data_IF_335118909264
#
_entry.id   IF_335118909264
#
_cell.length_a   1.000
_cell.length_b   1.000
_cell.length_c   1.000
_cell.angle_alpha   90.00
_cell.angle_beta   90.00
_cell.angle_gamma   90.00
#
_symmetry.space_group_name_H-M   'P 1'
#
loop_
_entity.id
_entity.type
_entity.pdbx_description
1 polymer ?
#
# COMPACT_ATOMS: atom_id res chain seq x y z
N UNK A 1 -12.22 30.93 -15.67
CA UNK A 1 -12.88 30.50 -14.61
C UNK A 1 -12.80 32.21 -13.95
N UNK A 2 -13.09 31.79 -12.70
CA UNK A 2 -13.14 33.34 -12.01
C UNK A 2 -14.42 32.42 -10.77
N UNK A 3 -13.54 31.85 -9.58
CA UNK A 3 -14.20 31.95 -8.46
C UNK A 3 -13.95 32.27 -6.55
N UNK A 4 -14.60 32.35 -5.70
CA UNK A 4 -14.17 32.21 -4.26
C UNK A 4 -14.65 30.90 -3.91
N UNK A 5 -13.33 30.56 -2.96
CA UNK A 5 -13.28 29.50 -2.28
C UNK A 5 -12.65 29.10 -1.16
N UNK A 6 -12.62 28.06 0.12
CA UNK A 6 -12.27 28.04 1.05
C UNK A 6 -11.04 27.56 0.65
N UNK A 7 -9.61 28.16 1.44
CA UNK A 7 -8.24 27.81 1.55
C UNK A 7 -7.88 26.79 1.41
N UNK A 8 -8.63 26.48 2.72
CA UNK A 8 -8.26 24.97 3.69
C UNK A 8 -9.04 23.82 2.69
N UNK A 9 -9.73 24.06 2.59
CA UNK A 9 -10.35 22.87 1.36
C UNK A 9 -9.82 22.68 -0.14
N UNK A 10 -9.26 23.81 -0.57
CA UNK A 10 -8.56 24.15 -1.78
C UNK A 10 -7.78 23.29 -2.03
N UNK A 11 -6.78 23.46 -0.34
CA UNK A 11 -5.40 22.85 -0.66
C UNK A 11 -5.36 21.32 -0.01
N UNK A 12 -6.43 20.50 0.69
CA UNK A 12 -6.96 19.60 0.78
C UNK A 12 -7.13 18.80 -0.40
N UNK A 13 -8.25 19.39 -1.63
CA UNK A 13 -8.31 18.76 -2.48
C UNK A 13 -6.86 18.58 -3.17
N UNK A 14 -6.44 19.63 -3.26
CA UNK A 14 -4.78 19.72 -4.45
C UNK A 14 -3.80 18.40 -3.67
N UNK A 15 -4.06 18.34 -2.50
CA UNK A 15 -3.16 17.09 -1.76
C UNK A 15 -3.60 15.71 -1.87
N UNK A 16 -5.07 15.16 -2.35
CA UNK A 16 -5.49 14.40 -2.47
C UNK A 16 -5.18 13.56 -4.13
N UNK A 17 -5.66 14.71 -5.08
CA UNK A 17 -5.67 14.18 -5.95
C UNK A 17 -3.56 14.35 -6.86
N UNK A 18 -2.86 15.30 -6.06
CA UNK A 18 -1.67 14.92 -5.81
C UNK A 18 -1.02 13.52 -6.16
N UNK A 19 -2.10 13.00 -5.14
CA UNK A 19 -0.60 11.40 -5.22
C UNK A 19 -0.83 10.64 -6.62
N UNK A 20 -2.10 10.85 -7.16
CA UNK A 20 -1.42 10.42 -8.50
C UNK A 20 -0.69 10.69 -9.93
N UNK A 21 -0.52 12.03 -9.45
CA UNK A 21 0.38 13.01 -10.32
C UNK A 21 1.94 12.91 -10.03
N UNK A 22 2.96 12.06 -11.28
CA UNK A 22 4.23 12.27 -11.19
C UNK A 22 4.21 12.87 -12.16
N UNK A 23 5.83 13.13 -11.97
CA UNK A 23 6.88 14.48 -12.96
C UNK A 23 6.73 13.47 -14.32
N UNK A 24 6.67 13.78 -14.88
CA UNK A 24 6.58 13.72 -16.40
C UNK A 24 7.27 14.79 -17.73
N UNK A 25 8.31 14.66 -17.79
CA UNK A 25 9.46 15.28 -18.53
C UNK A 25 8.70 15.64 -20.33
N UNK A 26 8.35 14.54 -20.64
CA UNK A 26 8.20 14.30 -21.73
C UNK A 26 6.04 14.88 -21.75
N UNK A 27 5.31 14.50 -20.92
CA UNK A 27 4.45 14.98 -20.87
C UNK A 27 4.27 16.12 -20.08
N UNK A 28 4.64 16.74 -20.34
CA UNK A 28 4.27 18.03 -18.51
C UNK A 28 2.93 18.64 -18.28
N UNK A 29 2.27 18.31 -19.09
CA UNK A 29 0.46 18.12 -18.64
C UNK A 29 0.23 17.14 -17.93
N UNK A 30 0.81 15.92 -17.43
CA UNK A 30 0.44 14.71 -16.76
C UNK A 30 1.07 14.98 -15.68
N UNK A 31 1.88 16.13 -15.20
CA UNK A 31 2.82 16.81 -14.07
C UNK A 31 1.74 17.98 -13.37
N UNK A 32 0.55 18.21 -13.72
CA UNK A 32 -0.43 19.26 -13.76
C UNK A 32 -1.54 18.51 -12.73
N UNK A 33 -2.37 19.35 -12.14
CA UNK A 33 -3.81 19.28 -11.21
C UNK A 33 -4.48 19.36 -12.44
N UNK A 34 -5.68 19.05 -13.08
CA UNK A 34 -6.46 19.91 -13.68
C UNK A 34 -7.78 20.22 -12.47
N UNK A 35 -8.15 21.20 -12.99
CA UNK A 35 -9.65 21.96 -12.23
C UNK A 35 -10.45 22.16 -13.09
N UNK A 36 -11.87 22.00 -12.91
CA UNK A 36 -13.14 21.93 -13.79
C UNK A 36 -14.20 22.68 -12.82
N UNK A 37 -14.68 23.96 -12.85
CA UNK A 37 -15.67 24.64 -12.11
C UNK A 37 -17.07 24.22 -13.18
N UNK A 38 -17.97 23.56 -12.24
CA UNK A 38 -19.20 23.44 -12.79
C UNK A 38 -20.68 23.73 -11.61
N UNK A 39 -21.16 24.36 -11.85
CA UNK A 39 -22.24 24.83 -11.23
C UNK A 39 -21.63 25.31 -9.69
N UNK A 40 -22.25 24.55 -8.39
CA UNK A 40 -21.91 25.51 -7.20
C UNK A 40 -20.39 24.42 -6.87
N UNK A 41 -19.36 23.77 -7.42
CA UNK A 41 -18.75 22.77 -7.05
C UNK A 41 -17.39 22.82 -8.57
N UNK A 42 -16.19 22.85 -7.45
CA UNK A 42 -14.77 22.18 -8.28
C UNK A 42 -14.35 21.34 -8.12
N UNK A 43 -13.96 20.67 -9.02
CA UNK A 43 -13.59 19.40 -9.69
C UNK A 43 -12.39 19.18 -9.98
N UNK A 44 -11.37 18.45 -9.18
CA UNK A 44 -10.06 18.36 -9.89
C UNK A 44 -9.43 16.53 -9.54
N UNK A 45 -8.97 17.17 -10.81
CA UNK A 45 -8.28 15.54 -11.50
C UNK A 45 -6.52 15.58 -11.13
N UNK A 46 -6.27 14.55 -10.69
CA UNK A 46 -4.90 14.24 -10.72
C UNK A 46 -5.12 12.83 -11.71
N UNK A 47 -4.13 12.77 -12.72
CA UNK A 47 -3.78 11.45 -13.17
C UNK A 47 -2.10 11.27 -13.89
N UNK A 48 -1.75 9.86 -13.45
CA UNK A 48 -0.17 9.01 -14.55
C UNK A 48 -0.87 8.63 -15.50
N UNK A 49 -2.26 8.40 -15.94
CA UNK A 49 -2.71 7.38 -17.02
C UNK A 49 -3.09 5.50 -16.39
N UNK A 50 -2.22 5.48 -15.39
CA UNK A 50 -2.70 4.27 -14.86
C UNK A 50 -3.63 4.54 -13.54
N UNK A 51 -3.40 5.79 -12.89
CA UNK A 51 -4.10 5.80 -11.64
C UNK A 51 -4.71 7.27 -12.04
N UNK A 52 -5.95 7.42 -11.67
CA UNK A 52 -6.76 8.82 -11.65
C UNK A 52 -7.45 9.03 -10.66
N UNK A 53 -7.05 10.29 -10.01
CA UNK A 53 -7.94 10.45 -8.89
C UNK A 53 -9.13 11.77 -8.99
N UNK A 54 -10.04 11.65 -8.73
CA UNK A 54 -10.70 12.62 -8.49
C UNK A 54 -11.24 13.24 -6.97
N UNK A 55 -11.68 13.80 -7.01
CA UNK A 55 -12.20 14.80 -5.85
C UNK A 55 -13.05 16.35 -6.36
N UNK A 56 -14.04 16.37 -5.33
CA UNK A 56 -14.63 18.32 -5.28
C UNK A 56 -14.82 18.69 -4.13
N UNK A 57 -15.01 20.05 -3.92
CA UNK A 57 -15.42 21.16 -2.98
C UNK A 57 -16.42 21.74 -3.62
N UNK A 58 -17.02 22.37 -2.33
CA UNK A 58 -18.10 23.49 -2.59
C UNK A 58 -17.27 24.77 -2.90
N UNK A 59 -17.75 25.51 -3.74
CA UNK A 59 -17.35 26.44 -3.95
C UNK A 59 -18.52 28.20 -3.71
N UNK A 60 -17.60 28.67 -2.72
CA UNK A 60 -18.58 29.80 -2.08
C UNK A 60 -18.82 31.12 -3.15
N UNK A 61 -18.30 31.25 -3.73
CA UNK A 61 -18.64 32.41 -5.02
C UNK A 61 -18.36 31.81 -6.34
N UNK A 62 -19.34 32.06 -7.53
CA UNK A 62 -19.17 31.34 -8.78
C UNK A 62 -19.31 32.64 -9.95
N UNK A 63 -18.21 33.41 -9.87
CA UNK A 63 -18.22 34.55 -11.03
C UNK A 63 -18.55 34.35 -12.38
N UNK A 64 -17.86 33.23 -12.54
CA UNK A 64 -17.46 32.40 -14.41
C UNK A 64 -16.90 31.29 -14.11
N UNK A 65 -17.25 29.95 -14.61
CA UNK A 65 -16.95 28.83 -14.77
C UNK A 65 -15.75 28.83 -15.61
N UNK A 66 -15.53 27.64 -15.66
CA UNK A 66 -14.24 27.42 -16.54
C UNK A 66 -13.62 26.71 -16.00
N UNK A 67 -12.20 25.86 -17.15
CA UNK A 67 -11.45 24.87 -16.58
C UNK A 67 -10.24 25.03 -16.67
N UNK A 68 -9.01 24.62 -15.82
CA UNK A 68 -7.36 25.15 -16.27
C UNK A 68 -6.26 23.92 -15.30
N UNK A 69 -5.32 23.39 -16.13
CA UNK A 69 -4.37 22.63 -15.61
C UNK A 69 -3.27 23.28 -15.25
N UNK A 70 -3.07 23.29 -13.79
CA UNK A 70 -1.64 23.94 -13.39
C UNK A 70 -0.77 22.98 -12.60
N UNK A 71 0.35 23.10 -12.23
CA UNK A 71 1.14 22.74 -11.34
C UNK A 71 1.59 23.08 -10.20
N UNK A 72 0.74 21.65 -9.36
CA UNK A 72 0.07 22.21 -8.08
C UNK A 72 1.53 22.43 -7.34
N UNK A 73 2.56 21.76 -7.16
CA UNK A 73 3.66 22.07 -6.32
C UNK A 73 3.94 23.48 -5.64
N UNK A 74 4.25 24.40 -6.40
CA UNK A 74 4.40 25.86 -5.87
C UNK A 74 3.00 26.07 -5.26
N UNK A 75 1.76 25.98 -5.63
CA UNK A 75 0.41 26.33 -5.22
C UNK A 75 0.30 25.58 -3.86
N UNK A 76 0.57 24.29 -3.46
CA UNK A 76 0.78 23.89 -2.32
C UNK A 76 1.51 24.33 -1.33
N UNK A 77 2.53 24.67 -1.78
CA UNK A 77 3.80 25.55 -1.19
C UNK A 77 3.27 26.84 -0.50
N UNK A 78 2.85 27.48 -1.32
CA UNK A 78 2.13 28.80 -1.67
C UNK A 78 1.15 29.17 -0.21
N UNK A 79 0.23 28.01 -0.56
CA UNK A 79 -1.33 27.99 0.27
C UNK A 79 -1.39 27.55 1.60
N UNK A 80 -0.18 27.05 1.95
CA UNK A 80 0.45 26.35 3.18
C UNK A 80 1.01 27.70 3.91
N UNK A 81 1.80 28.53 3.18
CA UNK A 81 2.34 30.22 4.30
C UNK A 81 1.03 30.92 4.22
N UNK A 82 0.33 30.88 3.61
CA UNK A 82 -0.86 32.08 3.91
C UNK A 82 -1.61 31.46 5.22
N UNK A 83 -2.18 32.74 5.48
CA UNK A 83 -3.39 32.23 6.61
C UNK A 83 -5.11 32.91 6.18
N UNK A 84 -5.11 33.35 5.37
CA UNK A 84 -6.61 33.72 4.41
C UNK A 84 -7.60 32.08 4.54
N UNK A 85 -8.96 32.79 5.17
CA UNK A 85 -9.70 31.83 5.00
C UNK A 85 -10.36 31.36 3.60
N UNK A 86 -10.11 32.56 2.41
CA UNK A 86 -10.73 32.15 1.03
C UNK A 86 -9.43 32.91 0.15
N UNK A 87 -9.84 32.38 -0.93
CA UNK A 87 -8.95 32.58 -1.86
C UNK A 87 -9.50 33.07 -2.99
N UNK A 88 -9.51 33.47 -4.06
CA UNK A 88 -9.75 34.32 -5.08
C UNK A 88 -9.06 33.33 -5.95
N UNK A 89 -9.96 32.40 -7.21
CA UNK A 89 -9.05 31.70 -8.26
C UNK A 89 -9.67 32.66 -9.50
N UNK A 90 -8.81 33.10 -10.35
CA UNK A 90 -8.85 33.88 -11.44
C UNK A 90 -8.18 32.90 -12.93
N UNK A 91 -8.70 32.62 -13.81
CA UNK A 91 -8.07 32.76 -15.49
C UNK A 91 -8.34 33.78 -16.10
N UNK A 92 -7.17 34.49 -16.87
CA UNK A 92 -7.58 35.55 -17.37
C UNK A 92 -6.29 34.63 -19.00
N UNK A 93 -6.62 35.14 -20.38
CA UNK A 93 -6.44 35.24 -21.19
C UNK A 93 -5.59 34.10 -21.64
N UNK A 94 -6.68 32.92 -20.44
CA UNK A 94 -6.78 30.92 -20.97
C UNK A 94 -5.32 30.54 -20.18
N UNK A 95 -4.05 31.31 -19.76
CA UNK A 95 -2.75 31.19 -20.03
C UNK A 95 -2.10 31.61 -18.48
N UNK A 96 -3.08 32.51 -17.71
CA UNK A 96 -2.57 32.64 -16.72
C UNK A 96 -3.71 32.25 -15.63
N UNK A 97 -3.45 31.78 -14.28
CA UNK A 97 -3.68 31.59 -13.22
C UNK A 97 -3.44 32.53 -11.89
N UNK A 98 -4.37 33.82 -11.38
CA UNK A 98 -4.58 34.37 -10.53
C UNK A 98 -4.75 33.78 -9.31
N UNK A 99 -3.96 33.62 -8.36
CA UNK A 99 -4.12 33.03 -6.93
C UNK A 99 -4.56 34.55 -6.14
N UNK A 100 -5.55 35.16 -5.16
CA UNK A 100 -5.74 36.48 -5.23
C UNK A 100 -6.00 36.06 -3.61
N UNK A 101 -5.47 37.15 -2.53
CA UNK A 101 -5.82 37.37 -1.23
C UNK A 101 -6.00 38.45 -0.79
N UNK A 102 -6.46 39.05 0.38
CA UNK A 102 -6.45 40.42 0.50
C UNK A 102 -5.66 41.57 0.65
N UNK A 103 -4.43 40.83 0.51
CA UNK A 103 -2.76 41.12 0.16
C UNK A 103 -2.17 40.81 -1.00
N UNK A 104 -2.20 39.81 -1.44
CA UNK A 104 -1.38 39.46 -2.37
C UNK A 104 -2.29 38.76 -3.70
N UNK A 105 -0.98 39.17 -5.03
CA UNK A 105 -1.80 38.64 -5.86
C UNK A 105 -0.76 37.34 -6.45
N UNK A 106 -0.68 36.32 -7.15
CA UNK A 106 0.27 35.63 -7.44
C UNK A 106 -0.27 35.06 -8.91
N UNK A 107 0.28 34.63 -9.71
CA UNK A 107 0.51 34.48 -11.68
C UNK A 107 1.43 33.32 -11.10
N UNK A 108 0.25 32.29 -11.93
CA UNK A 108 0.78 31.17 -12.07
C UNK A 108 0.90 30.60 -13.81
N UNK A 109 1.61 30.59 -14.69
CA UNK A 109 1.63 30.12 -15.78
C UNK A 109 0.85 28.62 -15.88
N UNK A 110 0.16 28.38 -17.03
CA UNK A 110 -1.61 27.28 -16.99
C UNK A 110 -1.06 26.73 -18.53
N UNK A 111 -1.23 25.59 -18.17
CA UNK A 111 -1.47 24.77 -19.57
C UNK A 111 -3.03 24.50 -20.21
N UNK A 112 -2.95 24.43 -21.22
CA UNK A 112 -4.65 24.66 -22.02
C UNK A 112 -5.19 23.31 -21.34
N UNK A 113 -6.83 23.29 -20.76
CA UNK A 113 -7.52 22.11 -20.09
C UNK A 113 -7.88 20.85 -21.50
N UNK A 114 -7.64 21.31 -22.43
CA UNK A 114 -8.31 20.60 -24.11
C UNK A 114 -6.92 20.01 -23.77
N UNK A 115 -5.21 19.76 -23.40
CA UNK A 115 -4.74 19.19 -23.74
C UNK A 115 -4.35 18.09 -22.58
N UNK A 116 -5.30 18.37 -21.31
CA UNK A 116 -5.46 17.27 -20.54
C UNK A 116 -6.19 15.88 -20.68
N UNK A 117 -5.59 14.83 -20.81
CA UNK A 117 -6.18 13.76 -20.84
C UNK A 117 -7.70 13.38 -20.28
N UNK A 118 -8.68 13.56 -20.68
CA UNK A 118 -9.75 13.93 -20.47
C UNK A 118 -10.20 12.03 -20.34
N UNK A 119 -9.68 11.34 -19.88
CA UNK A 119 -9.70 9.96 -19.22
C UNK A 119 -10.43 10.18 -17.59
N UNK A 120 -11.84 9.45 -18.02
CA UNK A 120 -13.03 9.86 -16.75
C UNK A 120 -14.00 10.92 -16.65
N UNK A 121 -13.96 11.66 -17.64
CA UNK A 121 -14.42 13.23 -17.70
C UNK A 121 -16.03 13.35 -16.50
N UNK A 122 -16.38 12.10 -17.21
CA UNK A 122 -18.29 11.62 -16.76
C UNK A 122 -18.29 10.19 -15.74
N UNK A 123 -17.98 10.12 -14.73
CA UNK A 123 -17.56 8.84 -14.33
C UNK A 123 -19.37 8.46 -13.59
N UNK A 124 -19.82 7.79 -14.22
CA UNK A 124 -21.17 7.35 -13.40
C UNK A 124 -21.45 6.16 -13.05
N UNK A 125 -20.47 5.60 -11.63
CA UNK A 125 -20.72 4.44 -11.02
C UNK A 125 -22.18 3.45 -10.78
N UNK A 126 -21.84 2.47 -11.73
CA UNK A 126 -22.86 1.67 -12.02
C UNK A 126 -23.10 0.89 -11.02
N UNK A 127 -24.11 0.53 -9.93
CA UNK A 127 -24.30 0.16 -8.83
C UNK A 127 -24.40 -1.57 -9.28
N UNK A 128 -24.40 -2.09 -10.25
CA UNK A 128 -24.44 -3.46 -11.17
C UNK A 128 -22.75 -3.97 -11.03
N UNK A 129 -22.16 -2.71 -11.05
CA UNK A 129 -20.27 -2.84 -10.85
C UNK A 129 -19.95 -3.00 -9.00
N UNK A 130 -20.87 -3.07 -8.21
CA UNK A 130 -20.44 -2.47 -7.01
C UNK A 130 -19.84 -4.31 -6.89
N UNK A 131 -19.08 -4.11 -6.00
CA UNK A 131 -18.03 -5.34 -5.24
C UNK A 131 -18.28 -5.58 -4.03
N UNK A 132 -18.01 -4.24 -3.03
CA UNK A 132 -18.07 -4.58 -1.27
C UNK A 132 -17.36 -2.71 -0.73
N UNK A 133 -18.07 -3.18 0.13
CA UNK A 133 -17.76 -1.66 1.00
C UNK A 133 -16.80 -2.16 2.32
N UNK A 134 -16.73 -1.51 2.88
CA UNK A 134 -15.81 -1.56 4.08
C UNK A 134 -15.37 0.07 4.66
N UNK A 135 -15.08 0.06 6.10
CA UNK A 135 -14.77 0.91 7.12
C UNK A 135 -13.22 1.84 6.00
N UNK A 136 -12.91 2.59 6.03
CA UNK A 136 -11.90 3.20 5.04
C UNK A 136 -10.42 2.76 6.10
N UNK A 137 -10.51 3.34 7.08
CA UNK A 137 -9.29 2.76 7.82
C UNK A 137 -9.15 1.16 8.07
N UNK A 138 -10.32 0.51 8.10
CA UNK A 138 -9.92 -0.79 8.03
C UNK A 138 -9.52 -1.19 6.60
N UNK A 139 -9.67 -0.91 5.27
CA UNK A 139 -9.43 -1.00 4.28
C UNK A 139 -7.22 -0.69 3.90
N UNK A 140 -7.31 0.39 4.88
CA UNK A 140 -5.69 1.05 4.94
C UNK A 140 -5.13 -0.19 5.85
N UNK A 141 -5.35 -0.49 7.00
CA UNK A 141 -4.93 -1.29 7.61
C UNK A 141 -4.45 -3.05 7.16
N UNK A 142 -5.42 -2.89 6.33
CA UNK A 142 -5.23 -4.18 5.51
C UNK A 142 -4.69 -3.71 4.29
N UNK A 143 -4.48 -2.77 3.53
CA UNK A 143 -3.26 -2.61 2.81
C UNK A 143 -2.00 -2.54 3.03
N UNK A 144 -1.65 -2.26 4.10
CA UNK A 144 -0.55 -2.20 5.04
C UNK A 144 0.15 -3.24 5.64
N UNK A 145 -1.00 -4.07 6.08
CA UNK A 145 -0.79 -5.29 6.45
C UNK A 145 -0.34 -6.40 5.04
N UNK A 146 -0.42 -5.94 4.30
CA UNK A 146 -0.48 -6.95 2.68
C UNK A 146 0.58 -6.15 1.87
N UNK A 147 0.76 -4.87 1.78
CA UNK A 147 1.97 -4.12 0.40
C UNK A 147 3.22 -4.59 0.31
N UNK A 148 4.15 -4.80 1.80
CA UNK A 148 5.10 -4.95 2.09
C UNK A 148 5.72 -6.09 1.41
N UNK A 149 4.96 -6.91 1.31
CA UNK A 149 5.48 -8.42 0.08
C UNK A 149 5.01 -8.41 -1.57
N UNK A 150 4.73 -7.01 -2.29
CA UNK A 150 4.46 -7.24 -3.20
C UNK A 150 5.85 -7.08 -4.08
N UNK A 151 6.27 -7.17 -4.82
CA UNK A 151 7.65 -6.91 -5.91
C UNK A 151 7.76 -5.69 -6.25
N UNK A 152 9.21 -5.31 -6.81
CA UNK A 152 9.33 -4.00 -7.49
C UNK A 152 8.98 -3.68 -9.10
N UNK A 153 8.79 -2.35 -9.39
CA UNK A 153 8.34 -2.06 -11.00
C UNK A 153 8.84 -3.07 -12.02
N UNK A 154 10.06 -3.97 -11.31
CA UNK A 154 10.37 -4.43 -12.90
C UNK A 154 9.40 -6.01 -13.01
N UNK A 155 8.65 -6.38 -11.50
CA UNK A 155 8.24 -7.38 -11.79
C UNK A 155 6.64 -7.03 -11.80
N UNK A 156 6.22 -6.57 -12.57
CA UNK A 156 4.54 -5.92 -13.04
C UNK A 156 3.62 -6.91 -12.33
N UNK A 157 3.52 -8.32 -12.23
CA UNK A 157 2.99 -9.21 -12.08
C UNK A 157 2.60 -9.12 -10.84
N UNK A 158 4.16 -9.29 -9.82
CA UNK A 158 3.87 -9.65 -8.50
C UNK A 158 3.87 -7.93 -7.92
N UNK A 159 4.09 -6.90 -8.84
CA UNK A 159 4.18 -5.48 -8.05
C UNK A 159 3.14 -5.04 -7.82
N UNK A 160 1.84 -5.61 -7.10
CA UNK A 160 0.56 -5.70 -6.81
C UNK A 160 0.27 -6.28 -6.07
N UNK A 161 -0.83 -5.59 -5.19
CA UNK A 161 -2.15 -7.06 -4.21
C UNK A 161 -3.13 -7.24 -4.78
N UNK A 162 -3.16 -8.29 -5.27
CA UNK A 162 -4.37 -9.60 -5.17
C UNK A 162 -5.26 -9.43 -4.45
N UNK A 163 -6.62 -8.93 -5.25
CA UNK A 163 -7.55 -9.02 -4.42
C UNK A 163 -9.11 -9.80 -4.69
N UNK A 164 -9.30 -10.92 -4.38
CA UNK A 164 -10.51 -12.24 -4.36
C UNK A 164 -11.26 -12.17 -3.35
N UNK A 165 -12.59 -12.29 -4.12
CA UNK A 165 -13.74 -12.60 -3.59
C UNK A 165 -13.94 -14.32 -3.57
N UNK A 166 -13.88 -14.67 -2.85
CA UNK A 166 -14.55 -16.26 -2.47
C UNK A 166 -15.47 -16.79 -1.56
N UNK A 167 -16.47 -17.08 -2.15
CA UNK A 167 -17.74 -16.73 -0.77
C UNK A 167 -17.81 -15.67 -0.37
N UNK A 168 -17.63 -15.80 1.45
CA UNK A 168 -17.47 -14.87 1.93
C UNK A 168 -16.57 -14.88 2.78
N UNK A 169 -15.86 -14.54 2.35
CA UNK A 169 -14.23 -14.51 2.05
C UNK A 169 -13.63 -13.02 1.22
N UNK A 170 -13.07 -12.30 1.10
CA UNK A 170 -12.13 -11.37 0.99
C UNK A 170 -10.27 -11.81 0.69
N UNK A 171 -9.70 -12.09 0.34
CA UNK A 171 -8.45 -12.45 0.12
C UNK A 171 -7.86 -11.27 -0.44
N UNK A 172 -6.72 -10.72 0.47
CA UNK A 172 -5.75 -10.00 -0.14
C UNK A 172 -4.14 -10.36 -0.05
N UNK A 173 -3.54 -10.61 -1.29
CA UNK A 173 -2.34 -11.43 -1.17
C UNK A 173 -1.11 -10.56 -2.21
N UNK A 174 0.02 -10.95 -1.73
CA UNK A 174 1.14 -9.77 -2.04
C UNK A 174 2.13 -11.09 -1.96
N UNK A 175 3.35 -11.12 -3.00
CA UNK A 175 4.35 -11.22 -2.82
C UNK A 175 5.19 -11.95 -3.97
N UNK A 176 6.91 -11.62 -4.14
CA UNK A 176 7.77 -11.01 -4.59
C UNK A 176 8.69 -12.30 -4.65
N UNK A 177 8.18 -13.53 -4.92
CA UNK A 177 8.97 -14.67 -4.99
C UNK A 177 9.54 -15.19 -3.79
N UNK A 178 10.33 -14.53 -2.59
CA UNK A 178 11.00 -14.58 -1.27
C UNK A 178 10.06 -14.99 -0.27
N UNK A 179 8.59 -14.22 -0.73
CA UNK A 179 7.86 -14.27 0.20
C UNK A 179 6.47 -13.90 0.06
N UNK A 180 5.59 -14.40 0.91
CA UNK A 180 4.21 -14.38 0.40
C UNK A 180 3.72 -13.99 1.77
N UNK A 181 2.57 -12.78 1.57
CA UNK A 181 1.28 -12.30 2.58
C UNK A 181 0.44 -12.92 1.67
N UNK A 182 -0.56 -13.36 2.81
CA UNK A 182 -2.28 -13.84 2.87
C UNK A 182 -2.75 -13.07 4.08
N UNK A 183 -4.07 -12.11 3.60
CA UNK A 183 -4.93 -11.53 4.51
C UNK A 183 -6.06 -11.98 4.33
N UNK A 184 -6.91 -12.73 4.87
CA UNK A 184 -8.11 -13.05 4.91
C UNK A 184 -9.16 -12.69 5.62
N UNK A 185 -10.45 -11.84 4.84
CA UNK A 185 -11.17 -10.99 5.66
C UNK A 185 -12.20 -11.24 5.42
N UNK A 186 -13.06 -12.24 6.82
CA UNK A 186 -14.41 -12.13 6.73
C UNK A 186 -15.70 -11.29 6.14
N UNK A 187 -16.80 -11.41 5.26
CA UNK A 187 -17.74 -10.27 5.10
C UNK A 187 -19.08 -10.80 5.39
N UNK A 188 -20.11 -9.89 5.45
CA UNK A 188 -21.06 -10.50 6.25
C UNK A 188 -22.25 -10.29 5.26
N UNK A 189 -22.18 -9.99 3.78
CA UNK A 189 -22.78 -10.20 2.68
C UNK A 189 -22.06 -11.26 1.25
N UNK A 190 -22.24 -11.94 0.86
CA UNK A 190 -21.89 -12.89 0.02
C UNK A 190 -21.67 -11.77 -1.53
N UNK A 191 -20.54 -11.79 -1.96
CA UNK A 191 -19.55 -11.13 -3.18
C UNK A 191 -19.31 -12.05 -4.19
N UNK A 192 -20.07 -11.74 -5.39
CA UNK A 192 -20.00 -12.54 -6.68
C UNK A 192 -18.29 -13.16 -6.71
N UNK A 193 -17.99 -14.32 -7.15
CA UNK A 193 -16.56 -13.98 -7.16
C UNK A 193 -15.72 -13.53 -8.13
N UNK A 194 -14.82 -12.90 -7.93
CA UNK A 194 -14.02 -11.52 -8.77
C UNK A 194 -12.27 -11.88 -8.20
N UNK A 195 -12.01 -11.06 -9.58
CA UNK A 195 -10.32 -11.36 -8.75
C UNK A 195 -9.84 -10.24 -9.66
N UNK A 196 -9.04 -9.54 -8.90
CA UNK A 196 -8.11 -8.07 -9.67
C UNK A 196 -6.75 -8.37 -8.87
N UNK A 197 -5.82 -7.42 -9.76
CA UNK A 197 -4.55 -7.28 -9.58
C UNK A 197 -4.19 -5.81 -9.51
N UNK A 198 -4.38 -5.47 -8.23
CA UNK A 198 -4.18 -3.22 -8.24
C UNK A 198 -2.69 -3.16 -8.24
N UNK A 199 -2.21 -2.48 -8.60
CA UNK A 199 -0.82 -2.26 -8.81
C UNK A 199 -0.41 -1.41 -7.29
N UNK A 200 0.78 -1.93 -6.83
CA UNK A 200 1.44 -1.56 -5.84
C UNK A 200 1.27 -0.09 -5.61
N UNK A 201 1.88 0.74 -6.42
CA UNK A 201 1.73 1.61 -6.39
C UNK A 201 0.56 2.99 -5.95
N UNK A 202 -0.72 2.17 -6.89
CA UNK A 202 -1.75 2.73 -6.47
C UNK A 202 -2.50 2.64 -4.89
N UNK A 203 -1.79 1.45 -4.45
CA UNK A 203 -2.26 1.24 -2.95
C UNK A 203 -1.67 1.94 -2.06
N UNK A 204 -0.81 2.23 -2.32
CA UNK A 204 0.34 3.17 -1.65
C UNK A 204 -0.09 4.59 -1.42
N UNK A 205 -0.89 5.06 -2.57
CA UNK A 205 -1.28 6.39 -3.25
C UNK A 205 -2.78 6.13 -2.24
N UNK A 206 -3.57 5.23 -1.84
CA UNK A 206 -4.63 5.07 -1.50
C UNK A 206 -4.39 5.24 -0.17
N UNK A 207 -3.81 4.43 0.57
CA UNK A 207 -3.19 4.57 1.99
C UNK A 207 -2.72 5.69 2.84
N UNK A 208 -1.66 6.47 1.55
CA UNK A 208 -1.65 8.19 1.86
C UNK A 208 -3.03 8.69 1.94
N UNK A 209 -3.71 8.71 1.12
CA UNK A 209 -5.28 9.57 1.04
C UNK A 209 -5.90 9.52 1.79
N UNK A 210 -6.21 8.32 2.04
CA UNK A 210 -7.08 8.03 3.64
C UNK A 210 -6.81 7.68 5.08
N UNK A 211 -5.75 7.82 5.16
CA UNK A 211 -4.94 7.70 6.50
C UNK A 211 -4.99 9.34 6.95
N UNK A 212 -5.49 10.07 6.00
CA UNK A 212 -5.53 11.37 6.70
C UNK A 212 -6.21 12.06 6.39
N UNK A 213 -7.60 11.11 6.38
CA UNK A 213 -8.94 11.38 6.18
C UNK A 213 -10.02 10.84 7.79
N UNK A 214 -10.92 11.23 7.90
CA UNK A 214 -11.98 10.49 8.77
C UNK A 214 -12.21 9.14 8.11
N UNK A 215 -12.79 7.94 9.77
CA UNK A 215 -13.30 6.47 9.04
C UNK A 215 -14.64 6.68 8.39
N UNK A 216 -14.72 6.62 7.05
CA UNK A 216 -16.25 6.66 6.76
C UNK A 216 -16.19 4.96 5.75
N UNK A 217 -17.52 4.97 4.99
CA UNK A 217 -17.07 3.82 4.13
C UNK A 217 -16.34 3.71 2.85
N UNK A 218 -15.91 3.25 2.55
CA UNK A 218 -15.02 3.33 1.07
C UNK A 218 -15.68 2.04 0.07
N UNK A 219 -16.27 2.55 -0.69
CA UNK A 219 -17.14 1.58 -1.76
C UNK A 219 -15.81 1.25 -3.31
N UNK A 220 -16.18 0.04 -3.60
CA UNK A 220 -15.44 -0.98 -4.35
C UNK A 220 -16.08 -1.21 -5.54
N UNK A 221 -15.69 -0.39 -6.91
CA UNK A 221 -16.91 -1.04 -8.09
C UNK A 221 -15.51 -1.69 -8.88
N UNK A 222 -16.12 -3.02 -10.23
CA UNK A 222 -15.19 -2.99 -10.94
C UNK A 222 -15.59 -3.14 -12.45
N UNK A 223 -15.57 -2.25 -13.59
CA UNK A 223 -15.63 -2.05 -14.67
C UNK A 223 -14.44 -2.29 -15.33
N UNK A 224 -14.81 -3.17 -16.48
CA UNK A 224 -13.89 -3.39 -17.61
C UNK A 224 -12.41 -3.90 -16.67
N UNK A 225 -11.43 -3.05 -17.04
CA UNK A 225 -9.95 -3.23 -16.93
C UNK A 225 -9.75 -2.48 -15.61
N UNK A 226 -10.51 -1.50 -14.95
CA UNK A 226 -10.49 -0.84 -14.00
C UNK A 226 -11.12 -0.87 -12.83
N UNK A 227 -10.44 -0.55 -11.52
CA UNK A 227 -10.89 -0.64 -10.35
C UNK A 227 -11.41 0.92 -9.39
N UNK A 228 -12.62 0.91 -8.84
CA UNK A 228 -12.73 2.34 -8.24
C UNK A 228 -13.12 2.22 -7.19
N UNK A 229 -12.14 2.94 -6.25
CA UNK A 229 -12.46 2.94 -4.55
C UNK A 229 -13.11 4.99 -4.69
N UNK A 230 -14.75 4.95 -3.92
CA UNK A 230 -15.41 5.36 -3.76
C UNK A 230 -15.35 5.69 -2.37
N UNK A 231 -14.68 7.29 -1.84
CA UNK A 231 -15.22 7.60 -0.64
C UNK A 231 -15.50 8.97 -0.44
N UNK A 232 -16.66 9.05 -0.09
CA UNK A 232 -17.46 10.73 0.18
C UNK A 232 -17.52 11.03 -1.30
N UNK A 233 -16.83 12.16 -1.76
CA UNK A 233 -16.97 12.91 -3.30
C UNK A 233 -15.00 12.65 -3.71
N UNK A 234 -14.89 11.86 -3.26
CA UNK A 234 -13.47 11.24 -3.76
C UNK A 234 -13.41 9.71 -4.55
N UNK A 235 -13.46 9.78 -5.84
CA UNK A 235 -13.02 8.72 -6.32
C UNK A 235 -11.58 8.35 -7.10
N UNK A 236 -11.01 7.31 -6.59
CA UNK A 236 -10.16 6.89 -7.07
C UNK A 236 -9.73 5.22 -7.90
N UNK A 237 -9.24 5.68 -9.00
CA UNK A 237 -9.33 4.70 -10.07
C UNK A 237 -8.30 4.12 -10.55
N UNK A 238 -8.06 2.84 -11.20
CA UNK A 238 -6.52 2.17 -11.12
C UNK A 238 -6.48 1.41 -12.23
N UNK A 239 -6.11 1.20 -13.28
CA UNK A 239 -5.79 0.35 -14.20
C UNK A 239 -5.23 -1.03 -13.67
N UNK A 240 -5.74 -2.27 -13.88
CA UNK A 240 -6.10 -3.69 -13.35
C UNK A 240 -4.31 -3.65 -13.61
N UNK A 241 -3.52 -4.82 -13.62
CA UNK A 241 -2.76 -5.83 -13.83
C UNK A 241 -3.26 -7.20 -14.09
N UNK A 242 -2.98 -7.25 -15.77
CA UNK A 242 -3.45 -8.06 -16.62
C UNK A 242 -2.69 -8.95 -16.43
N UNK A 243 -1.55 -9.25 -16.12
CA UNK A 243 -0.47 -10.33 -15.91
C UNK A 243 -1.03 -11.34 -14.94
N UNK A 244 -0.42 -13.22 -15.24
CA UNK A 244 -1.18 -13.62 -14.27
C UNK A 244 -0.34 -13.61 -13.47
N UNK A 245 -1.24 -13.41 -11.70
CA UNK A 245 -0.99 -13.41 -10.65
C UNK A 245 -0.26 -15.29 -10.11
N UNK A 246 0.83 -15.51 -9.17
CA UNK A 246 0.99 -16.60 -9.08
C UNK A 246 -0.06 -17.10 -8.17
N UNK A 247 0.11 -18.71 -8.16
CA UNK A 247 -1.15 -19.64 -8.02
C UNK A 247 -0.67 -19.31 -6.40
N UNK A 248 -1.03 -18.86 -5.95
CA UNK A 248 -1.08 -19.05 -3.85
C UNK A 248 -1.74 -19.78 -3.11
N UNK A 249 -2.54 -19.98 -3.62
CA UNK A 249 -3.48 -21.27 -3.37
C UNK A 249 -2.99 -22.65 -3.24
N UNK A 250 -2.31 -22.09 -3.98
CA UNK A 250 -1.34 -23.89 -3.94
C UNK A 250 -0.16 -23.97 -3.43
N UNK A 251 0.53 -22.71 -3.10
CA UNK A 251 1.58 -22.13 -2.11
C UNK A 251 1.19 -22.63 -0.93
N UNK A 252 -0.23 -22.23 -0.47
CA UNK A 252 -0.18 -22.37 0.75
C UNK A 252 -0.96 -23.74 1.40
N UNK A 253 -1.77 -24.85 0.35
CA UNK A 253 -2.04 -26.43 0.33
C UNK A 253 -0.94 -26.88 0.14
N UNK A 254 -0.06 -26.62 -0.45
CA UNK A 254 0.76 -27.96 -0.77
C UNK A 254 2.01 -28.16 -0.05
N UNK A 255 2.46 -27.36 1.05
CA UNK A 255 3.34 -27.37 1.59
C UNK A 255 2.91 -28.28 3.19
N UNK A 256 3.74 -29.45 3.50
CA UNK A 256 3.28 -30.10 5.04
C UNK A 256 4.56 -29.66 5.98
N UNK A 257 3.90 -29.34 7.10
CA UNK A 257 4.98 -29.13 7.73
C UNK A 257 4.99 -30.18 9.25
N UNK A 258 6.08 -30.30 9.90
CA UNK A 258 6.27 -31.36 10.78
C UNK A 258 6.77 -31.11 11.89
N UNK A 259 7.31 -29.77 11.94
CA UNK A 259 7.86 -28.95 13.05
C UNK A 259 7.52 -27.33 13.36
N UNK A 260 7.65 -26.90 14.59
CA UNK A 260 7.08 -25.96 14.91
C UNK A 260 7.37 -24.94 16.12
N UNK A 261 7.95 -23.76 16.00
CA UNK A 261 8.37 -22.95 16.93
C UNK A 261 7.00 -21.75 17.33
N UNK A 262 6.89 -22.11 18.86
CA UNK A 262 5.89 -21.36 19.88
C UNK A 262 7.03 -19.92 20.12
N UNK A 263 6.79 -18.96 20.39
CA UNK A 263 7.82 -17.87 20.36
C UNK A 263 6.69 -16.46 20.48
N UNK A 264 6.90 -15.56 21.61
CA UNK A 264 6.07 -14.60 21.79
C UNK A 264 6.79 -13.17 20.85
N UNK A 265 5.92 -12.33 20.20
CA UNK A 265 6.67 -11.37 19.63
C UNK A 265 7.31 -10.50 19.87
N UNK A 266 7.46 -9.91 21.30
CA UNK A 266 8.22 -8.79 21.54
C UNK A 266 9.74 -9.40 21.51
N UNK A 267 9.76 -10.88 22.38
CA UNK A 267 10.80 -11.56 22.39
C UNK A 267 11.39 -11.57 21.18
N UNK A 268 10.99 -12.57 20.08
CA UNK A 268 11.23 -12.72 18.50
C UNK A 268 11.88 -11.31 17.85
N UNK A 269 10.81 -10.18 18.11
CA UNK A 269 11.25 -8.95 17.36
C UNK A 269 12.89 -8.13 18.26
N UNK A 270 12.99 -8.03 19.15
CA UNK A 270 13.91 -7.93 19.91
C UNK A 270 14.98 -8.55 19.48
N UNK A 271 15.24 -9.73 19.37
CA UNK A 271 16.26 -10.26 19.03
C UNK A 271 16.35 -10.38 17.63
N UNK A 272 15.20 -10.46 16.64
CA UNK A 272 15.75 -10.39 15.41
C UNK A 272 16.31 -8.73 14.69
N UNK A 273 15.78 -7.68 15.63
CA UNK A 273 16.65 -6.25 15.79
C UNK A 273 18.17 -6.28 15.84
N UNK A 274 18.32 -6.85 16.80
CA UNK A 274 20.08 -7.07 17.39
C UNK A 274 20.79 -7.90 16.07
N UNK A 275 20.24 -9.15 15.70
CA UNK A 275 20.48 -9.71 14.38
C UNK A 275 20.47 -9.11 13.78
N UNK A 276 19.80 -8.20 13.03
CA UNK A 276 19.66 -7.39 11.87
C UNK A 276 21.22 -6.24 11.50
N UNK A 277 21.61 -5.72 12.95
CA UNK A 277 22.51 -4.92 12.80
C UNK A 277 23.65 -5.69 12.30
N UNK A 278 24.09 -7.01 12.38
CA UNK A 278 24.88 -8.04 11.67
C UNK A 278 24.30 -8.06 10.31
N UNK A 279 23.28 -8.31 9.73
CA UNK A 279 22.85 -9.36 9.01
C UNK A 279 22.73 -8.69 7.54
N UNK A 280 22.52 -7.03 7.95
CA UNK A 280 21.96 -5.89 6.87
C UNK A 280 23.55 -5.93 5.93
N UNK A 281 24.60 -6.03 6.25
CA UNK A 281 25.63 -6.46 5.37
C UNK A 281 26.72 -7.11 5.50
N UNK A 282 25.74 -8.54 5.32
CA UNK A 282 26.17 -9.78 5.25
C UNK A 282 26.61 -10.08 4.33
N UNK A 283 28.10 -10.23 4.21
CA UNK A 283 28.66 -10.50 2.72
C UNK A 283 28.21 -11.55 1.58
N UNK A 284 27.94 -12.41 2.48
CA UNK A 284 27.69 -13.72 1.48
C UNK A 284 26.11 -13.16 0.67
N UNK A 285 24.92 -12.69 1.82
CA UNK A 285 23.95 -12.60 1.37
C UNK A 285 23.03 -12.05 2.06
N UNK A 286 22.70 -10.64 1.69
CA UNK A 286 22.04 -9.52 1.88
C UNK A 286 20.99 -10.06 3.21
N UNK A 287 20.86 -9.48 4.54
CA UNK A 287 20.16 -9.77 5.42
C UNK A 287 19.79 -11.47 6.07
N UNK A 288 20.40 -12.41 5.53
CA UNK A 288 20.81 -13.69 6.00
C UNK A 288 21.24 -13.83 7.37
N UNK A 289 20.52 -15.03 7.62
CA UNK A 289 20.63 -15.59 9.46
C UNK A 289 20.53 -17.08 9.32
N UNK A 290 21.14 -17.59 9.76
CA UNK A 290 21.37 -19.56 10.32
C UNK A 290 20.54 -19.22 11.68
N UNK A 291 19.63 -20.13 11.41
CA UNK A 291 18.63 -20.36 12.58
C UNK A 291 19.16 -22.15 12.97
N UNK A 292 19.97 -22.48 13.87
CA UNK A 292 19.99 -24.07 14.54
C UNK A 292 19.08 -23.99 15.89
N UNK A 293 18.10 -25.63 15.80
CA UNK A 293 17.36 -25.87 16.53
C UNK A 293 17.44 -27.05 16.63
N UNK A 294 18.23 -26.98 18.08
CA UNK A 294 18.60 -28.48 18.94
C UNK A 294 17.45 -28.96 20.22
N UNK A 295 17.24 -30.14 20.06
CA UNK A 295 16.71 -30.77 21.00
C UNK A 295 17.84 -31.55 22.24
N UNK A 296 18.00 -30.87 23.72
CA UNK A 296 18.75 -31.73 24.43
C UNK A 296 18.08 -32.61 25.50
N UNK A 297 19.24 -32.96 25.97
CA UNK A 297 18.82 -34.33 26.88
C UNK A 297 18.31 -33.68 28.15
N UNK A 298 18.07 -32.99 28.38
CA UNK A 298 17.30 -32.42 29.45
C UNK A 298 16.01 -31.91 29.17
N UNK A 299 15.45 -32.12 28.06
CA UNK A 299 14.51 -31.74 27.49
C UNK A 299 13.95 -29.81 27.23
N UNK A 300 15.34 -29.38 27.39
CA UNK A 300 15.32 -27.63 26.98
C UNK A 300 15.56 -27.72 25.61
N UNK A 301 14.79 -27.44 24.76
CA UNK A 301 15.08 -27.13 23.14
C UNK A 301 16.05 -25.69 23.29
N UNK A 302 16.54 -25.48 22.45
CA UNK A 302 17.47 -24.16 22.55
C UNK A 302 17.59 -24.26 20.89
N UNK A 303 17.63 -22.47 20.51
CA UNK A 303 17.89 -22.00 19.25
C UNK A 303 18.50 -21.34 19.39
N UNK A 304 19.47 -21.46 18.40
CA UNK A 304 21.22 -20.39 18.28
C UNK A 304 20.35 -20.08 16.76
N UNK A 305 20.55 -18.38 16.99
CA UNK A 305 20.76 -17.84 15.38
C UNK A 305 22.18 -16.87 15.77
N UNK A 306 22.60 -17.31 14.55
CA UNK A 306 23.98 -16.52 13.73
C UNK A 306 23.86 -15.59 12.49
N UNK A 307 24.45 -14.34 12.67
CA UNK A 307 24.53 -13.75 11.71
C UNK A 307 25.51 -13.06 11.95
N UNK A 308 26.67 -12.70 10.43
CA UNK A 308 28.00 -11.81 10.37
C UNK A 308 28.37 -10.86 8.94
N UNK A 309 28.86 -10.26 9.33
CA UNK A 309 29.37 -9.16 8.38
C UNK A 309 31.16 -9.30 8.30
N UNK A 310 31.43 -8.47 7.53
CA UNK A 310 32.80 -8.69 6.60
C UNK A 310 34.06 -8.40 8.42
N UNK A 311 33.12 -7.58 9.29
CA UNK A 311 34.22 -7.37 10.74
C UNK A 311 33.89 -7.48 11.98
N UNK A 312 32.35 -8.32 11.91
CA UNK A 312 32.30 -9.00 13.35
C UNK A 312 30.82 -10.10 12.78
N UNK A 313 31.11 -10.97 14.21
CA UNK A 313 29.90 -11.97 14.29
C UNK A 313 29.00 -11.99 15.31
N UNK A 314 27.17 -12.29 16.00
CA UNK A 314 26.72 -12.36 16.69
C UNK A 314 26.74 -13.98 16.33
N UNK A 315 26.75 -14.16 17.75
CA UNK A 315 25.41 -15.67 18.15
C UNK A 315 24.90 -15.47 18.97
N UNK A 316 23.60 -15.66 18.96
CA UNK A 316 22.91 -15.52 20.54
C UNK A 316 22.40 -17.17 20.35
N UNK A 317 21.76 -17.38 22.03
CA UNK A 317 21.12 -18.84 21.60
C UNK A 317 20.33 -18.84 22.89
N UNK A 318 18.94 -19.04 22.92
CA UNK A 318 17.68 -18.60 24.04
C UNK A 318 17.11 -20.66 24.42
N UNK A 319 16.68 -20.46 25.05
CA UNK A 319 15.50 -21.97 25.07
C UNK A 319 14.37 -20.91 24.67
N UNK A 320 13.82 -22.06 23.62
CA UNK A 320 12.53 -22.01 22.89
C UNK A 320 11.78 -23.13 23.42
N UNK A 321 10.00 -23.06 22.86
CA UNK A 321 9.09 -24.02 22.59
C UNK A 321 9.53 -24.48 20.95
N UNK A 322 10.10 -25.23 20.51
CA UNK A 322 10.10 -25.96 19.20
C UNK A 322 9.90 -27.30 18.98
N UNK A 323 8.97 -28.32 18.54
CA UNK A 323 8.28 -29.55 18.12
C UNK A 323 9.18 -29.53 16.97
N UNK A 324 9.28 -31.25 17.07
CA UNK A 324 9.81 -31.69 16.15
C UNK A 324 11.46 -32.17 16.18
N UNK A 325 11.74 -32.41 14.72
CA UNK A 325 13.15 -32.84 14.66
C UNK A 325 14.18 -31.85 15.28
N UNK A 326 15.28 -31.59 15.28
CA UNK A 326 16.39 -30.73 14.76
C UNK A 326 16.14 -30.01 13.23
N UNK A 327 16.89 -29.23 13.46
CA UNK A 327 16.35 -28.00 12.04
C UNK A 327 17.46 -27.13 11.63
N UNK A 328 18.76 -27.30 10.85
CA UNK A 328 19.41 -25.58 10.78
C UNK A 328 18.86 -25.14 9.23
N UNK A 329 18.01 -23.81 9.36
CA UNK A 329 18.01 -23.17 8.19
C UNK A 329 17.85 -22.08 8.31
N UNK A 330 18.67 -21.05 7.06
CA UNK A 330 18.79 -19.93 6.65
C UNK A 330 17.97 -18.78 5.68
N UNK A 331 17.22 -17.77 6.80
CA UNK A 331 16.42 -16.80 6.02
C UNK A 331 16.52 -15.14 6.69
N UNK A 332 15.86 -15.16 5.97
CA UNK A 332 16.03 -13.42 5.60
C UNK A 332 15.41 -12.88 6.71
N UNK A 333 16.63 -12.40 7.96
CA UNK A 333 15.64 -11.43 8.95
C UNK A 333 15.14 -10.41 9.10
N UNK A 334 15.33 -9.77 7.94
CA UNK A 334 14.52 -8.23 7.67
C UNK A 334 13.42 -8.98 7.11
N UNK A 335 12.99 -9.47 6.28
CA UNK A 335 11.59 -10.34 5.70
C UNK A 335 11.15 -11.11 7.00
N UNK A 336 11.73 -11.48 7.98
CA UNK A 336 10.62 -12.46 9.06
C UNK A 336 10.35 -11.01 10.10
N UNK A 337 11.29 -9.52 10.41
CA UNK A 337 11.04 -8.94 11.07
C UNK A 337 9.51 -7.99 10.77
N UNK A 338 9.68 -7.66 8.93
CA UNK A 338 9.22 -6.63 8.54
C UNK A 338 7.64 -7.41 8.97
N UNK A 339 6.70 -8.78 8.36
CA UNK A 339 5.64 -9.21 8.92
C UNK A 339 5.24 -9.56 10.33
N UNK A 340 6.41 -9.73 11.07
CA UNK A 340 5.72 -9.60 12.81
C UNK A 340 5.80 -8.89 13.56
N UNK A 341 6.13 -7.48 12.91
CA UNK A 341 5.77 -5.92 13.50
C UNK A 341 4.78 -5.97 13.12
N UNK A 342 3.74 -6.05 12.38
CA UNK A 342 2.44 -5.91 11.86
C UNK A 342 1.34 -6.68 13.01
N UNK A 343 1.98 -7.40 14.09
CA UNK A 343 1.20 -8.52 14.94
C UNK A 343 1.50 -7.60 16.27
N UNK A 344 0.72 -7.94 16.99
CA UNK A 344 0.97 -6.77 18.29
C UNK A 344 1.64 -7.74 18.96
N UNK A 345 2.79 -7.13 20.31
CA UNK A 345 3.96 -7.56 20.49
C UNK A 345 3.76 -8.65 21.85
N UNK A 346 2.33 -8.68 22.71
CA UNK A 346 2.14 -9.55 23.15
C UNK A 346 1.36 -10.71 22.71
N UNK A 347 1.34 -11.10 22.16
CA UNK A 347 0.82 -12.15 20.89
C UNK A 347 1.60 -13.19 21.14
N UNK A 348 0.98 -14.40 20.69
CA UNK A 348 2.25 -15.75 20.87
C UNK A 348 2.02 -15.82 19.28
N UNK A 349 3.44 -16.15 18.56
CA UNK A 349 3.53 -16.52 17.17
C UNK A 349 3.77 -17.93 17.16
N UNK A 350 3.62 -18.52 15.62
CA UNK A 350 3.53 -19.75 15.23
C UNK A 350 4.77 -19.93 13.88
N UNK A 351 5.55 -20.40 13.85
CA UNK A 351 6.66 -20.48 12.66
C UNK A 351 6.84 -21.94 12.73
N UNK A 352 6.44 -22.45 11.57
CA UNK A 352 6.10 -24.12 11.04
C UNK A 352 6.75 -24.28 9.79
N UNK A 353 8.00 -25.41 9.77
CA UNK A 353 8.74 -25.91 9.25
C UNK A 353 8.50 -27.30 8.65
N UNK A 354 9.59 -27.61 7.87
CA UNK A 354 9.88 -29.33 7.38
C UNK A 354 11.35 -29.22 7.15
N UNK A 355 11.84 -28.73 5.71
CA UNK A 355 13.11 -29.30 5.70
C UNK A 355 13.85 -27.94 5.55
N UNK A 356 15.11 -27.41 5.38
CA UNK A 356 16.10 -26.74 5.83
C UNK A 356 15.87 -25.78 4.07
N UNK A 357 15.67 -26.34 3.33
CA UNK A 357 15.12 -25.87 2.06
C UNK A 357 13.99 -25.51 1.71
N UNK A 358 12.79 -25.29 2.49
CA UNK A 358 11.63 -25.71 2.62
C UNK A 358 11.05 -24.25 2.83
N UNK A 359 9.66 -23.82 2.60
CA UNK A 359 8.85 -22.36 3.15
C UNK A 359 8.96 -22.73 4.54
N UNK A 360 8.56 -21.67 5.13
CA UNK A 360 8.91 -21.78 6.24
C UNK A 360 7.22 -20.54 6.54
N UNK A 361 6.22 -21.44 7.55
CA UNK A 361 4.77 -20.61 7.53
C UNK A 361 5.11 -19.61 9.18
N UNK A 362 4.49 -18.56 9.01
CA UNK A 362 4.38 -17.61 10.05
C UNK A 362 2.94 -17.12 10.29
N UNK A 363 2.71 -17.43 11.45
CA UNK A 363 1.38 -16.57 11.62
C UNK A 363 0.75 -16.52 13.63
N UNK A 364 0.34 -15.72 13.37
CA UNK A 364 -0.37 -15.85 15.34
C UNK A 364 -1.18 -16.71 15.47
N UNK A 365 -0.69 -17.07 16.45
CA UNK A 365 -1.40 -18.13 17.19
C UNK A 365 -2.71 -17.97 17.44
N UNK A 366 -3.69 -19.20 17.03
CA UNK A 366 -4.90 -19.09 16.72
C UNK A 366 -5.81 -18.22 16.14
N UNK A 367 -4.77 -17.62 15.01
CA UNK A 367 -4.93 -16.72 14.06
C UNK A 367 -4.38 -17.37 12.82
N UNK A 368 -5.38 -18.01 11.53
CA UNK A 368 -5.57 -18.46 10.43
C UNK A 368 -5.70 -17.56 9.19
N UNK A 369 -6.19 -16.31 9.39
CA UNK A 369 -6.51 -15.45 8.79
C UNK A 369 -5.07 -14.72 8.01
N UNK A 370 -4.28 -14.56 8.72
CA UNK A 370 -3.04 -13.58 8.45
C UNK A 370 -1.91 -14.45 8.34
N UNK A 371 -1.66 -15.32 7.29
CA UNK A 371 -0.61 -16.23 6.87
C UNK A 371 0.57 -15.60 6.30
N UNK A 372 1.77 -15.71 6.65
CA UNK A 372 3.12 -15.43 6.20
C UNK A 372 3.96 -16.60 5.43
N UNK A 373 4.16 -16.55 4.28
CA UNK A 373 5.24 -17.96 3.74
C UNK A 373 6.37 -17.05 3.75
N UNK A 374 7.80 -17.77 4.03
CA UNK A 374 9.35 -17.31 3.76
C UNK A 374 10.04 -18.38 2.78
N UNK A 375 10.42 -17.90 1.72
CA UNK A 375 11.88 -18.90 1.57
C UNK A 375 12.35 -18.65 1.87
N UNK A 376 13.42 -19.97 2.28
CA UNK A 376 14.78 -19.58 2.98
C UNK A 376 15.87 -19.89 1.60
N UNK A 377 16.86 -19.29 2.66
CA UNK A 377 17.87 -18.95 1.59
C UNK A 377 19.07 -19.84 1.80
N UNK A 378 20.14 -20.62 0.50
CA UNK A 378 20.42 -21.27 0.66
C UNK A 378 21.71 -21.45 1.79
N UNK A 379 21.56 -22.79 2.95
CA UNK A 379 22.51 -22.79 3.67
C UNK A 379 23.87 -22.77 2.94
N UNK A 380 24.63 -21.93 3.62
CA UNK A 380 26.57 -22.09 2.97
C UNK A 380 26.77 -22.24 4.08
N UNK A 381 28.02 -23.53 4.10
CA UNK A 381 28.84 -24.06 5.14
C UNK A 381 29.64 -23.14 5.73
#
# INVERSE_FOLDING_TARGET
MHIKVNRQNFLSAIRIVEKSVKENKIKPILSCIYAKVKGNKIYFTGTNLDTTIKTSIDVNEVIREGEVAFYYSIIDEYLKEIKDEFVVLRVENGNILFIETEDSTTEYDVFSAEDYPNTFENIVLNENNFKFEMPSQELVNIFEKVLFSADTPDNIAMNCIRIESILKHLHFVSTNTYRLTFLKKNIDKDIPDFSVSVPADTISSIIKIIKGLDNEVIKIYKEDAHLYFQYKDTTIITKLIELRFPNYAEILSNISYDKKLHMNNDKLTNLLKRILIFSRSNSESKYSSTYEFKHNEENKNKMAISALNEIARINEELDVNFEGEDLKISLNSKYLLEFIQNIPKEKELVLEFMYSNSAVKVYEKDNDEYIYILMPLALRE
#
